data_IF_577268654485
#
_entry.id   IF_577268654485
#
_cell.length_a   1.000
_cell.length_b   1.000
_cell.length_c   1.000
_cell.angle_alpha   90.00
_cell.angle_beta   90.00
_cell.angle_gamma   90.00
#
_symmetry.space_group_name_H-M   'P 1'
#
loop_
_entity.id
_entity.type
_entity.pdbx_description
1 polymer ?
#
# COMPACT_ATOMS: atom_id res chain seq x y z
N UNK A 1 8.13 30.93 -18.32
CA UNK A 1 9.09 30.88 -17.98
C UNK A 1 9.36 29.86 -19.29
N UNK A 2 9.46 29.78 -20.61
CA UNK A 2 9.95 28.71 -21.19
C UNK A 2 11.18 27.62 -20.95
N UNK A 3 11.27 26.54 -20.62
CA UNK A 3 12.61 26.04 -20.28
C UNK A 3 12.88 25.38 -21.84
N UNK A 4 14.41 26.12 -21.79
CA UNK A 4 15.15 26.10 -23.45
C UNK A 4 15.36 24.12 -23.16
N UNK A 5 14.68 23.51 -24.28
CA UNK A 5 15.25 22.36 -24.15
C UNK A 5 16.08 22.22 -25.00
N UNK A 6 17.03 21.72 -24.32
CA UNK A 6 18.56 21.32 -24.40
C UNK A 6 18.43 20.12 -25.37
N UNK A 7 18.36 20.22 -26.75
CA UNK A 7 18.63 18.98 -27.71
C UNK A 7 19.85 18.79 -27.86
N UNK A 8 20.22 17.11 -27.69
CA UNK A 8 21.84 16.45 -27.80
C UNK A 8 22.00 16.01 -29.39
N UNK A 9 23.16 16.17 -30.05
CA UNK A 9 23.09 15.63 -31.08
C UNK A 9 22.81 14.34 -30.84
N UNK A 10 22.45 13.96 -31.98
CA UNK A 10 22.07 12.05 -31.73
C UNK A 10 22.83 10.86 -31.51
N UNK A 11 24.07 11.30 -31.67
CA UNK A 11 25.50 10.31 -31.32
C UNK A 11 25.42 10.86 -29.74
N UNK A 12 24.99 11.74 -29.67
CA UNK A 12 25.42 11.94 -27.76
C UNK A 12 24.80 11.17 -27.05
N UNK A 13 23.16 11.28 -27.38
CA UNK A 13 21.57 10.90 -26.95
C UNK A 13 22.05 9.49 -26.77
N UNK A 14 22.29 8.63 -28.19
CA UNK A 14 22.33 7.55 -28.03
C UNK A 14 23.60 6.88 -27.29
N UNK A 15 24.76 7.26 -27.12
CA UNK A 15 25.64 7.22 -26.34
C UNK A 15 25.38 7.40 -24.74
N UNK A 16 24.87 8.32 -24.34
CA UNK A 16 24.13 8.51 -22.96
C UNK A 16 23.27 7.28 -23.04
N UNK A 17 22.46 6.94 -23.68
CA UNK A 17 21.32 5.77 -23.47
C UNK A 17 22.43 4.48 -23.10
N UNK A 18 22.95 4.26 -24.31
CA UNK A 18 24.26 3.06 -24.25
C UNK A 18 24.65 3.33 -22.82
N UNK A 19 25.59 4.44 -22.21
CA UNK A 19 25.94 4.73 -20.71
C UNK A 19 25.13 4.33 -19.78
N UNK A 20 23.69 5.04 -19.94
CA UNK A 20 22.99 4.85 -18.78
C UNK A 20 22.49 2.71 -19.11
N UNK A 21 22.04 2.37 -20.06
CA UNK A 21 21.91 1.18 -20.09
C UNK A 21 22.94 0.11 -19.43
N UNK A 22 24.43 0.35 -19.81
CA UNK A 22 25.67 0.09 -19.44
C UNK A 22 25.57 0.03 -17.46
N UNK A 23 25.22 1.51 -17.13
CA UNK A 23 24.89 1.73 -15.97
C UNK A 23 23.68 0.85 -15.03
N UNK A 24 22.65 0.79 -15.92
CA UNK A 24 21.25 0.27 -15.14
C UNK A 24 21.64 -1.66 -15.28
N UNK A 25 23.22 -2.02 -16.11
CA UNK A 25 23.05 -3.17 -16.49
C UNK A 25 24.28 -3.71 -15.26
N UNK A 26 24.83 -2.99 -14.50
CA UNK A 26 26.41 -3.19 -13.93
C UNK A 26 25.74 -3.62 -12.59
N UNK A 27 25.21 -3.21 -11.69
CA UNK A 27 25.42 -3.16 -10.46
C UNK A 27 24.10 -4.61 -10.49
N UNK A 28 24.63 -5.43 -9.64
CA UNK A 28 23.42 -6.40 -8.79
C UNK A 28 22.78 -5.50 -8.28
N UNK A 29 21.25 -5.85 -8.74
CA UNK A 29 20.04 -4.95 -7.86
C UNK A 29 19.64 -5.84 -6.57
N UNK A 30 19.83 -5.53 -5.70
CA UNK A 30 19.18 -6.38 -4.48
C UNK A 30 17.22 -5.91 -4.33
N UNK A 31 17.11 -7.20 -3.80
CA UNK A 31 15.49 -7.66 -4.34
C UNK A 31 15.28 -6.70 -2.97
N UNK A 32 13.54 -5.94 -3.67
CA UNK A 32 12.94 -5.39 -2.79
C UNK A 32 12.23 -6.56 -1.41
N UNK A 33 12.49 -6.12 -0.41
CA UNK A 33 11.76 -6.33 0.84
C UNK A 33 10.62 -6.11 1.16
N UNK A 34 9.85 -5.24 0.57
CA UNK A 34 8.72 -4.48 1.51
C UNK A 34 7.56 -5.21 1.05
N UNK A 35 6.21 -5.43 1.86
CA UNK A 35 5.12 -6.05 1.68
C UNK A 35 4.56 -5.20 0.13
N UNK A 36 3.91 -6.32 -0.55
CA UNK A 36 3.82 -5.81 -2.09
C UNK A 36 4.70 -5.68 -2.90
N UNK A 37 6.25 -6.34 -2.46
CA UNK A 37 7.47 -6.01 -3.20
C UNK A 37 7.68 -7.23 -4.21
N UNK A 38 6.79 -8.47 -4.23
CA UNK A 38 6.78 -10.06 -5.14
C UNK A 38 6.01 -9.49 -6.05
N UNK A 39 5.98 -10.50 -6.85
CA UNK A 39 5.50 -10.58 -8.06
C UNK A 39 3.72 -10.80 -7.97
N UNK A 40 3.38 -9.89 -8.34
CA UNK A 40 1.73 -10.00 -8.13
C UNK A 40 0.74 -11.17 -8.12
N UNK A 41 1.81 -12.25 -9.26
CA UNK A 41 1.23 -13.62 -9.70
C UNK A 41 1.73 -14.46 -8.96
N UNK A 42 2.67 -14.42 -7.94
CA UNK A 42 3.27 -15.32 -7.36
C UNK A 42 3.75 -14.40 -5.81
N UNK A 43 2.32 -13.95 -5.05
CA UNK A 43 2.97 -13.71 -4.07
C UNK A 43 3.72 -14.06 -2.85
N UNK A 44 4.63 -13.83 -2.24
CA UNK A 44 5.42 -13.82 -1.40
C UNK A 44 4.68 -14.34 0.25
N UNK A 45 4.85 -15.58 1.05
CA UNK A 45 4.01 -15.68 2.26
C UNK A 45 4.55 -14.73 3.03
N UNK A 46 4.69 -13.55 2.98
CA UNK A 46 4.27 -12.02 3.62
C UNK A 46 3.32 -11.32 3.17
N UNK A 47 3.71 -11.67 1.71
CA UNK A 47 2.31 -10.58 0.62
C UNK A 47 0.90 -11.57 1.19
N UNK A 48 1.12 -13.32 0.99
CA UNK A 48 -0.37 -13.80 1.72
C UNK A 48 -0.71 -13.13 3.23
N UNK A 49 -0.06 -13.43 3.88
CA UNK A 49 -0.36 -12.77 5.15
C UNK A 49 -1.22 -11.99 5.38
N UNK A 50 -0.80 -10.62 4.73
CA UNK A 50 -2.03 -9.11 4.55
C UNK A 50 -3.01 -9.49 3.68
N UNK A 51 -2.88 -10.11 2.60
CA UNK A 51 -4.44 -10.23 1.18
C UNK A 51 -5.04 -11.23 2.20
N UNK A 52 -4.53 -12.35 2.78
CA UNK A 52 -5.78 -13.12 2.53
C UNK A 52 -6.27 -12.68 3.85
N UNK A 53 -5.96 -12.23 5.34
CA UNK A 53 -6.65 -11.50 6.21
C UNK A 53 -7.60 -10.55 5.94
N UNK A 54 -7.45 -9.55 4.98
CA UNK A 54 -7.92 -8.45 4.24
C UNK A 54 -9.22 -9.17 3.97
N UNK A 55 -8.75 -10.70 2.81
CA UNK A 55 -10.10 -10.45 2.31
C UNK A 55 -11.26 -11.54 3.10
N UNK A 56 -10.60 -12.16 4.18
CA UNK A 56 -11.19 -12.36 5.48
C UNK A 56 -12.36 -11.42 6.34
N UNK A 57 -11.18 -10.35 6.82
CA UNK A 57 -11.71 -9.33 7.29
C UNK A 57 -12.97 -8.73 6.96
N UNK A 58 -13.02 -8.16 5.26
CA UNK A 58 -14.31 -7.73 4.34
C UNK A 58 -15.01 -8.95 4.45
N UNK A 59 -15.25 -10.01 4.52
CA UNK A 59 -15.59 -11.06 4.49
C UNK A 59 -16.66 -11.05 5.87
N UNK A 60 -16.55 -10.88 6.94
CA UNK A 60 -16.70 -11.00 8.81
C UNK A 60 -17.99 -9.88 8.46
N UNK A 61 -19.04 -10.82 9.39
CA UNK A 61 -20.52 -10.18 9.50
C UNK A 61 -20.01 -8.91 10.35
N UNK A 62 -19.34 -9.06 11.25
CA UNK A 62 -19.07 -7.51 12.64
C UNK A 62 -18.85 -6.31 11.45
N UNK A 63 -17.80 -6.68 10.21
CA UNK A 63 -16.89 -5.61 9.36
C UNK A 63 -18.07 -5.21 9.00
N UNK A 64 -19.28 -5.66 8.01
CA UNK A 64 -20.58 -5.54 7.75
C UNK A 64 -21.21 -4.47 8.55
N UNK A 65 -21.37 -4.91 9.06
CA UNK A 65 -22.37 -4.02 10.58
C UNK A 65 -21.29 -2.74 10.75
N UNK A 66 -19.96 -2.87 11.13
CA UNK A 66 -19.56 -1.77 11.48
C UNK A 66 -19.81 -0.58 9.96
N UNK A 67 -19.55 -1.36 9.02
CA UNK A 67 -19.51 -0.24 7.89
C UNK A 67 -20.60 0.50 7.64
N UNK A 68 -22.26 -0.34 7.82
CA UNK A 68 -22.93 0.23 7.84
C UNK A 68 -23.55 0.91 9.14
N UNK A 69 -22.82 0.78 10.23
CA UNK A 69 -23.23 2.28 10.81
C UNK A 69 -22.51 3.42 10.57
N UNK A 70 -21.23 3.23 9.82
CA UNK A 70 -20.71 4.53 9.12
C UNK A 70 -21.70 5.12 7.88
N UNK A 71 -22.03 4.47 7.07
CA UNK A 71 -22.65 4.98 5.94
C UNK A 71 -23.82 5.11 6.09
N UNK A 72 -24.71 4.73 7.24
CA UNK A 72 -25.89 5.77 8.35
C UNK A 72 -25.36 7.03 8.87
N UNK A 73 -24.68 7.05 9.41
CA UNK A 73 -23.89 8.90 9.80
C UNK A 73 -23.61 9.44 8.79
N UNK A 74 -22.72 8.76 7.90
CA UNK A 74 -22.53 9.94 6.47
C UNK A 74 -24.01 10.40 5.79
N UNK A 75 -24.66 9.38 5.49
CA UNK A 75 -26.24 9.94 5.22
C UNK A 75 -27.27 10.55 6.02
N UNK A 76 -27.01 10.62 7.20
CA UNK A 76 -27.43 12.03 7.84
C UNK A 76 -27.17 13.52 7.23
N UNK A 77 -25.95 13.34 6.21
CA UNK A 77 -25.55 14.74 6.43
C UNK A 77 -25.79 13.92 4.48
N UNK A 78 -26.59 13.26 4.16
CA UNK A 78 -26.67 13.70 2.12
C UNK A 78 -25.65 13.26 1.52
N UNK A 79 -25.17 12.32 2.40
CA UNK A 79 -23.44 11.51 1.72
C UNK A 79 -23.71 10.35 1.20
N UNK A 80 -23.46 9.60 0.00
CA UNK A 80 -23.52 8.47 -0.05
C UNK A 80 -22.20 7.72 -0.13
N UNK A 81 -21.73 6.77 0.58
CA UNK A 81 -20.42 5.69 0.18
C UNK A 81 -20.24 5.24 -1.04
N UNK A 82 -18.70 5.33 -1.20
CA UNK A 82 -18.37 4.61 -2.48
C UNK A 82 -19.01 3.58 -2.87
N UNK A 83 -18.80 3.20 -4.27
CA UNK A 83 -19.32 1.94 -4.61
C UNK A 83 -18.25 0.82 -4.87
N UNK A 84 -17.00 1.42 -4.76
CA UNK A 84 -16.09 0.32 -4.49
C UNK A 84 -16.41 -0.21 -3.38
N UNK A 85 -14.63 -0.42 -2.74
CA UNK A 85 -14.63 -1.48 -1.44
C UNK A 85 -13.80 -0.67 -0.55
N UNK A 86 -13.39 0.73 -1.31
CA UNK A 86 -12.94 1.41 -0.11
C UNK A 86 -13.81 2.21 0.80
N UNK A 87 -13.61 2.31 1.96
CA UNK A 87 -14.32 3.36 2.71
C UNK A 87 -14.13 4.68 3.04
N UNK A 88 -14.58 5.24 2.16
CA UNK A 88 -14.52 6.78 2.06
C UNK A 88 -16.23 7.03 1.69
N UNK A 89 -16.77 8.23 1.80
CA UNK A 89 -17.61 8.74 0.76
C UNK A 89 -17.27 8.94 -0.76
N UNK A 90 -18.58 9.04 -1.97
CA UNK A 90 -18.78 9.63 -2.88
C UNK A 90 -17.83 11.41 -2.85
N UNK A 91 -17.12 11.36 -3.86
CA UNK A 91 -16.32 12.78 -3.73
C UNK A 91 -16.55 13.73 -5.14
N UNK A 92 -17.37 14.80 -5.29
CA UNK A 92 -16.86 15.55 -6.38
C UNK A 92 -15.34 15.60 -7.06
N UNK A 93 -15.50 15.79 -8.53
CA UNK A 93 -14.01 15.77 -9.27
C UNK A 93 -12.98 17.23 -9.28
N UNK A 94 -14.10 18.08 -9.31
CA UNK A 94 -13.61 19.21 -9.68
C UNK A 94 -14.21 20.25 -8.47
N UNK A 95 -14.30 19.99 -7.35
CA UNK A 95 -14.70 20.98 -6.21
C UNK A 95 -13.69 20.67 -4.65
N UNK A 96 -12.80 21.15 -4.63
CA UNK A 96 -12.23 20.73 -3.47
C UNK A 96 -12.70 21.18 -2.59
N UNK A 97 -13.16 22.83 -2.43
CA UNK A 97 -13.88 22.87 -0.91
C UNK A 97 -15.00 22.06 -0.60
N UNK A 98 -16.00 21.59 -1.33
CA UNK A 98 -16.43 20.27 -1.87
C UNK A 98 -16.56 18.69 -1.08
N UNK A 99 -15.14 18.62 -1.09
CA UNK A 99 -14.08 17.70 -0.62
C UNK A 99 -13.96 17.67 -0.07
N UNK A 100 -13.29 19.02 1.29
CA UNK A 100 -12.62 18.82 2.40
C UNK A 100 -14.12 18.50 3.07
N UNK A 101 -15.29 19.31 2.84
CA UNK A 101 -15.97 19.61 3.86
C UNK A 101 -16.52 18.34 3.97
N UNK A 102 -16.55 17.67 3.02
CA UNK A 102 -16.98 16.15 2.98
C UNK A 102 -16.12 15.00 3.49
N UNK A 103 -14.75 15.25 3.78
CA UNK A 103 -13.80 14.61 4.31
C UNK A 103 -14.15 14.76 5.69
N UNK A 104 -14.46 16.25 6.30
CA UNK A 104 -14.60 16.77 7.40
C UNK A 104 -15.61 15.37 8.15
N UNK A 105 -16.74 15.50 7.54
CA UNK A 105 -18.06 14.62 8.29
C UNK A 105 -17.42 12.98 7.83
N UNK A 106 -16.90 12.70 6.89
CA UNK A 106 -16.07 11.08 7.03
C UNK A 106 -15.29 10.76 8.38
N UNK A 107 -14.68 11.90 8.55
CA UNK A 107 -13.49 11.64 9.68
C UNK A 107 -14.61 11.73 11.13
N UNK A 108 -15.22 12.66 11.10
CA UNK A 108 -15.64 12.92 12.15
C UNK A 108 -17.04 11.51 12.40
N UNK A 109 -17.62 11.45 11.30
CA UNK A 109 -18.18 9.59 11.56
C UNK A 109 -17.25 8.55 11.90
N UNK A 110 -16.03 8.47 11.29
CA UNK A 110 -15.28 7.26 11.99
C UNK A 110 -15.07 7.30 13.26
N UNK A 111 -14.66 8.47 13.65
CA UNK A 111 -14.03 8.93 15.15
C UNK A 111 -15.22 8.64 15.79
N UNK A 112 -16.11 9.11 16.05
CA UNK A 112 -17.38 9.01 16.98
C UNK A 112 -18.26 7.75 16.80
N UNK A 113 -17.74 6.92 15.44
CA UNK A 113 -17.84 5.52 15.68
C UNK A 113 -16.77 4.43 16.52
N UNK A 114 -15.77 4.98 16.36
CA UNK A 114 -15.05 4.25 16.42
C UNK A 114 -14.52 3.43 15.08
N UNK A 115 -15.01 3.62 14.25
CA UNK A 115 -15.16 2.65 12.99
C UNK A 115 -13.51 2.09 12.75
N UNK A 116 -12.54 3.27 12.48
CA UNK A 116 -10.96 2.58 11.63
C UNK A 116 -10.38 1.61 12.50
N UNK A 117 -10.72 1.84 14.36
CA UNK A 117 -10.00 0.89 15.64
C UNK A 117 -10.80 -0.65 15.18
N UNK A 118 -12.30 -0.41 14.94
CA UNK A 118 -12.87 -1.62 15.27
C UNK A 118 -12.48 -2.54 14.04
N UNK A 119 -12.30 -1.60 12.66
CA UNK A 119 -12.27 -2.76 11.16
C UNK A 119 -10.67 -2.93 11.39
N UNK A 120 -9.74 -2.40 12.02
CA UNK A 120 -8.44 -2.79 12.15
C UNK A 120 -8.11 -4.00 13.14
N UNK A 121 -8.65 -3.57 14.90
CA UNK A 121 -8.75 -5.30 15.14
C UNK A 121 -9.66 -6.11 14.24
N UNK A 122 -10.65 -6.28 14.00
CA UNK A 122 -10.96 -7.49 13.23
C UNK A 122 -10.07 -8.03 12.51
N UNK A 123 -9.39 -7.11 11.28
CA UNK A 123 -8.10 -7.52 10.10
C UNK A 123 -6.69 -8.44 11.39
N UNK A 124 -6.38 -7.16 11.88
CA UNK A 124 -5.45 -7.79 12.95
C UNK A 124 -5.30 -9.42 13.54
N UNK A 125 -6.71 -9.83 14.45
CA UNK A 125 -6.87 -11.11 14.50
C UNK A 125 -6.79 -12.27 13.27
N UNK A 126 -7.15 -12.01 12.06
CA UNK A 126 -7.07 -12.67 11.52
C UNK A 126 -5.34 -12.33 11.03
N UNK A 127 -4.70 -11.68 11.09
CA UNK A 127 -3.24 -11.17 10.61
C UNK A 127 -2.54 -11.73 11.64
N UNK A 128 -2.91 -12.03 12.84
CA UNK A 128 -2.56 -12.67 13.98
C UNK A 128 -2.83 -14.48 14.15
N UNK A 129 -3.63 -14.93 13.49
CA UNK A 129 -3.91 -16.03 13.07
C UNK A 129 -3.25 -16.31 12.51
N UNK A 130 -2.83 -16.06 11.02
CA UNK A 130 -1.95 -16.08 10.01
C UNK A 130 -0.50 -16.42 10.50
N UNK A 131 0.32 -15.31 10.94
CA UNK A 131 1.49 -15.62 11.57
C UNK A 131 1.56 -16.61 12.87
N UNK A 132 0.65 -16.87 13.62
CA UNK A 132 0.96 -18.11 14.27
C UNK A 132 1.37 -19.45 13.64
N UNK A 133 0.11 -19.09 12.47
CA UNK A 133 -0.01 -21.01 11.57
C UNK A 133 1.42 -20.85 10.77
N UNK A 134 2.05 -19.91 10.47
CA UNK A 134 3.06 -19.68 9.47
C UNK A 134 4.47 -19.14 10.03
N UNK A 135 4.51 -18.91 11.35
CA UNK A 135 5.77 -18.67 12.13
C UNK A 135 7.23 -19.03 11.92
N UNK A 136 7.02 -19.94 11.37
CA UNK A 136 8.34 -20.79 10.62
C UNK A 136 8.85 -20.45 9.20
N UNK A 137 7.80 -20.14 8.35
CA UNK A 137 7.69 -19.86 6.83
C UNK A 137 7.94 -17.91 7.01
N UNK A 138 7.73 -17.60 7.97
CA UNK A 138 7.67 -15.69 8.14
C UNK A 138 9.08 -16.09 8.71
N UNK A 139 9.69 -16.48 9.80
CA UNK A 139 10.92 -16.67 10.02
C UNK A 139 12.01 -17.20 9.13
N UNK A 140 11.75 -17.40 8.16
CA UNK A 140 12.89 -17.52 7.11
C UNK A 140 12.36 -16.32 6.15
N UNK A 141 11.50 -15.70 5.68
CA UNK A 141 11.30 -14.73 5.31
C UNK A 141 12.11 -13.45 6.07
N UNK A 142 11.71 -13.08 7.07
CA UNK A 142 12.69 -12.33 8.34
C UNK A 142 14.23 -12.32 8.02
N UNK A 143 14.60 -13.75 8.03
CA UNK A 143 16.08 -14.01 7.84
C UNK A 143 16.74 -13.59 6.23
N UNK A 144 15.70 -13.85 5.45
CA UNK A 144 16.41 -13.28 4.25
C UNK A 144 16.39 -11.85 4.19
N UNK A 145 15.57 -11.24 4.47
CA UNK A 145 15.42 -9.70 4.68
C UNK A 145 16.70 -9.51 5.32
N UNK A 146 17.20 -9.56 6.55
CA UNK A 146 18.26 -9.43 7.00
C UNK A 146 19.64 -9.78 6.03
N UNK A 147 19.55 -10.62 5.56
CA UNK A 147 20.97 -10.75 4.91
C UNK A 147 21.08 -9.90 3.66
N UNK A 148 19.61 -9.41 2.99
CA UNK A 148 19.53 -8.51 2.05
C UNK A 148 20.51 -7.23 2.99
N UNK A 149 19.80 -6.71 3.83
CA UNK A 149 20.12 -5.75 4.35
C UNK A 149 21.62 -5.63 4.96
N UNK A 150 22.11 -6.75 5.27
CA UNK A 150 23.44 -6.99 5.71
C UNK A 150 24.26 -6.76 4.24
N UNK A 151 23.54 -6.94 3.22
CA UNK A 151 24.34 -7.27 1.83
C UNK A 151 24.32 -5.35 1.58
N UNK A 152 23.33 -4.99 1.60
CA UNK A 152 23.34 -3.21 1.35
C UNK A 152 24.44 -2.52 2.20
N UNK A 153 24.40 -2.73 3.51
CA UNK A 153 25.37 -2.44 4.40
C UNK A 153 26.63 -2.45 3.84
N UNK A 154 27.06 -3.55 3.89
CA UNK A 154 28.25 -3.69 3.17
C UNK A 154 28.47 -3.00 2.00
N UNK A 155 28.13 -3.03 1.24
CA UNK A 155 27.85 -2.05 -0.31
C UNK A 155 27.76 -0.33 0.13
N UNK A 156 27.47 -0.14 1.18
CA UNK A 156 27.31 1.45 1.66
C UNK A 156 28.39 1.43 2.18
N UNK A 157 29.29 0.68 2.97
CA UNK A 157 30.31 0.92 3.44
C UNK A 157 31.77 0.31 2.41
N UNK A 158 31.41 0.59 1.49
CA UNK A 158 32.64 0.13 -0.21
C UNK A 158 33.13 -1.80 0.70
N UNK A 159 32.76 -2.34 1.21
CA UNK A 159 33.14 -4.04 1.15
C UNK A 159 32.46 -4.66 -0.37
#
# INVERSE_FOLDING_TARGET
MEQEKITYPATVQKMSDEAFRACRSSPEELPAMRPHSSNPNQPSIVDRGYIDAWIQAMGNSEWRAIREKWVACIGQQHLKPYSGDSLGPELPQDDLEAQMKIALVDVECKISLGTVQQLADIESRYQAAYIEANQAALNEARKKARDVLAKAERIIAGE
#
